data_IF_722476584496
#
_entry.id   IF_722476584496
#
_cell.length_a   1.000
_cell.length_b   1.000
_cell.length_c   1.000
_cell.angle_alpha   90.00
_cell.angle_beta   90.00
_cell.angle_gamma   90.00
#
_symmetry.space_group_name_H-M   'P 1'
#
loop_
_entity.id
_entity.type
_entity.pdbx_description
1 polymer ?
#
# COMPACT_ATOMS: atom_id res chain seq x y z
N UNK A 1 -15.26 -7.87 5.66
CA UNK A 1 -15.95 -7.57 4.55
C UNK A 1 -16.01 -8.71 3.08
N UNK A 2 -17.13 -8.23 2.46
CA UNK A 2 -17.16 -9.51 1.68
C UNK A 2 -16.68 -8.79 0.13
N UNK A 3 -15.85 -8.64 -0.79
CA UNK A 3 -15.76 -8.16 -1.81
C UNK A 3 -16.36 -8.96 -3.00
N UNK A 4 -17.60 -8.23 -3.79
CA UNK A 4 -18.51 -8.58 -4.64
C UNK A 4 -17.92 -8.39 -5.98
N UNK A 5 -17.45 -7.01 -6.06
CA UNK A 5 -16.95 -6.66 -7.36
C UNK A 5 -16.03 -5.72 -7.12
N UNK A 6 -14.87 -6.00 -8.33
CA UNK A 6 -13.40 -4.88 -8.20
C UNK A 6 -13.50 -4.92 -9.19
N UNK A 7 -13.53 -3.63 -9.96
CA UNK A 7 -12.98 -3.21 -11.06
C UNK A 7 -11.99 -2.12 -11.21
N UNK A 8 -10.91 -2.11 -12.78
CA UNK A 8 -10.47 -0.88 -13.19
C UNK A 8 -11.11 -0.42 -13.41
N UNK A 9 -10.96 1.33 -12.71
CA UNK A 9 -11.40 2.43 -13.27
C UNK A 9 -10.64 3.47 -14.00
N UNK A 10 -9.73 4.20 -13.74
CA UNK A 10 -8.28 4.93 -14.39
C UNK A 10 -6.88 4.88 -13.96
N UNK A 11 -6.57 5.26 -14.86
CA UNK A 11 -5.33 5.50 -14.66
C UNK A 11 -4.69 6.64 -14.71
N UNK A 12 -4.18 7.31 -13.83
CA UNK A 12 -3.95 8.96 -13.97
C UNK A 12 -2.53 9.10 -13.70
N UNK A 13 -2.39 9.96 -15.04
CA UNK A 13 -0.89 10.54 -14.60
C UNK A 13 -0.28 11.51 -13.81
N UNK A 14 -1.15 12.11 -12.72
CA UNK A 14 -0.97 13.43 -11.36
C UNK A 14 -2.42 13.26 -10.91
N UNK A 15 -2.44 13.98 -9.80
CA UNK A 15 -3.55 14.07 -9.05
C UNK A 15 -4.96 14.81 -9.29
N UNK A 16 -4.88 15.78 -10.41
CA UNK A 16 -5.93 16.40 -11.19
C UNK A 16 -6.82 15.47 -11.76
N UNK A 17 -5.91 14.39 -12.42
CA UNK A 17 -6.93 13.61 -13.31
C UNK A 17 -7.32 11.94 -12.22
N UNK A 18 -7.28 12.04 -11.31
CA UNK A 18 -8.23 11.24 -10.27
C UNK A 18 -9.60 10.87 -10.20
N UNK A 19 -9.98 10.41 -9.60
CA UNK A 19 -11.88 10.37 -9.72
C UNK A 19 -12.43 11.47 -9.17
N UNK A 20 -13.04 11.92 -9.71
CA UNK A 20 -13.83 13.32 -9.28
C UNK A 20 -15.19 12.83 -8.21
N UNK A 21 -15.29 11.36 -7.81
CA UNK A 21 -16.28 11.48 -6.32
C UNK A 21 -15.33 11.69 -5.59
N UNK A 22 -16.48 11.61 -4.23
CA UNK A 22 -16.22 11.50 -2.69
C UNK A 22 -16.12 10.78 -1.93
N UNK A 23 -15.85 9.13 -2.85
CA UNK A 23 -15.57 7.74 -1.96
C UNK A 23 -14.16 7.56 -1.64
N UNK A 24 -14.63 7.25 -0.63
CA UNK A 24 -13.03 6.70 0.94
C UNK A 24 -12.16 6.23 -0.49
N UNK A 25 -10.74 6.58 -0.50
CA UNK A 25 -9.80 5.86 -1.14
C UNK A 25 -8.31 5.63 -0.12
N UNK A 26 -7.89 4.20 -0.49
CA UNK A 26 -7.33 3.30 0.07
C UNK A 26 -6.08 2.97 -0.25
N UNK A 27 -4.93 3.77 -0.20
CA UNK A 27 -3.45 3.74 -1.13
C UNK A 27 -2.87 2.68 -0.87
N UNK A 28 -2.17 1.99 -1.43
CA UNK A 28 -1.09 0.96 -1.43
C UNK A 28 0.53 1.27 -1.55
N UNK A 29 0.91 1.31 -1.21
CA UNK A 29 2.52 1.98 -2.27
C UNK A 29 3.42 0.71 -1.22
N UNK A 30 5.01 0.61 -2.09
CA UNK A 30 6.17 0.08 -1.54
C UNK A 30 7.10 0.04 -2.41
N UNK A 31 7.88 -0.46 -1.69
CA UNK A 31 9.25 -0.90 -3.20
C UNK A 31 8.76 -1.43 -3.83
N UNK A 32 9.81 -1.33 -5.43
CA UNK A 32 9.26 -1.95 -6.46
C UNK A 32 9.56 -3.79 -6.10
N UNK A 33 8.63 -4.37 -6.75
CA UNK A 33 8.63 -5.85 -6.56
C UNK A 33 8.62 -6.57 -5.11
N UNK A 34 7.76 -5.75 -4.49
CA UNK A 34 7.43 -5.72 -3.09
C UNK A 34 6.28 -6.81 -3.12
N UNK A 35 5.70 -7.40 -3.73
CA UNK A 35 4.42 -7.84 -3.99
C UNK A 35 3.18 -7.41 -4.15
N UNK A 36 2.97 -5.87 -4.07
CA UNK A 36 1.92 -5.35 -4.79
C UNK A 36 1.11 -5.48 -5.22
N UNK A 37 0.79 -5.86 -6.45
CA UNK A 37 0.42 -6.84 -7.86
C UNK A 37 -0.37 -7.61 -7.10
N UNK A 38 0.43 -8.59 -6.68
CA UNK A 38 0.01 -9.74 -6.11
C UNK A 38 -1.31 -9.47 -4.88
N UNK A 39 -0.82 -8.45 -4.06
CA UNK A 39 -1.58 -8.57 -2.49
C UNK A 39 -2.51 -7.79 -3.34
N UNK A 40 -3.42 -6.77 -4.35
CA UNK A 40 -3.93 -6.42 -4.77
C UNK A 40 -5.09 -7.32 -5.11
N UNK A 41 -4.51 -8.42 -5.71
CA UNK A 41 -4.87 -9.51 -6.59
C UNK A 41 -5.87 -10.06 -5.86
N UNK A 42 -5.00 -10.63 -4.71
CA UNK A 42 -5.09 -11.52 -3.37
C UNK A 42 -6.51 -10.78 -2.88
N UNK A 43 -6.40 -9.32 -2.46
CA UNK A 43 -7.30 -8.93 -1.68
C UNK A 43 -8.84 -9.22 -2.05
N UNK A 44 -8.96 -8.67 -3.61
CA UNK A 44 -9.74 -8.40 -4.72
C UNK A 44 -10.90 -10.14 -4.86
N UNK A 45 -9.70 -11.00 -4.86
CA UNK A 45 -9.64 -12.21 -5.43
C UNK A 45 -9.90 -12.27 -6.78
N UNK A 46 -9.23 -11.32 -7.28
CA UNK A 46 -9.19 -11.30 -8.78
C UNK A 46 -7.32 -10.96 -9.40
N UNK A 47 -7.24 -12.40 -10.35
CA UNK A 47 -5.99 -12.72 -10.07
C UNK A 47 -5.66 -11.68 -11.60
N UNK A 48 -6.17 -11.16 -11.93
CA UNK A 48 -6.08 -10.19 -13.20
C UNK A 48 -6.67 -8.98 -13.10
N UNK A 49 -6.80 -8.17 -11.46
CA UNK A 49 -7.78 -6.99 -11.77
C UNK A 49 -5.97 -5.64 -11.95
N UNK A 50 -5.21 -6.32 -10.89
CA UNK A 50 -3.87 -5.43 -11.13
C UNK A 50 -2.63 -6.16 -11.86
N UNK A 51 -2.26 -5.69 -12.82
CA UNK A 51 -1.41 -6.03 -13.79
C UNK A 51 0.22 -6.54 -12.53
N UNK A 52 0.59 -7.54 -12.91
CA UNK A 52 1.81 -8.16 -12.43
C UNK A 52 2.98 -7.88 -13.35
N UNK A 53 3.19 -6.62 -13.47
CA UNK A 53 4.68 -6.45 -14.81
C UNK A 53 5.53 -6.91 -14.03
N UNK A 54 6.49 -7.76 -15.13
CA UNK A 54 7.83 -7.88 -15.00
C UNK A 54 9.11 -7.28 -15.56
N UNK A 55 8.63 -6.12 -15.49
CA UNK A 55 9.25 -4.84 -16.40
C UNK A 55 8.76 -3.06 -16.16
N UNK A 56 9.91 -3.40 -15.16
CA UNK A 56 10.35 -1.71 -14.38
C UNK A 56 10.34 -0.57 -15.22
N UNK A 57 9.47 0.18 -15.73
CA UNK A 57 10.30 1.58 -15.62
C UNK A 57 9.24 2.15 -16.46
N UNK A 58 8.05 0.83 -17.26
CA UNK A 58 6.76 2.00 -17.81
C UNK A 58 6.19 2.84 -17.39
N UNK A 59 5.44 3.96 -17.74
CA UNK A 59 4.39 4.89 -17.18
C UNK A 59 4.26 5.51 -16.09
N UNK A 60 4.72 5.62 -14.93
CA UNK A 60 3.93 6.02 -13.80
C UNK A 60 2.59 6.46 -13.89
N UNK A 61 1.94 5.53 -13.37
CA UNK A 61 0.58 6.16 -13.56
C UNK A 61 -0.41 5.91 -11.71
N UNK A 62 -1.08 6.68 -11.11
CA UNK A 62 -2.02 6.31 -10.06
C UNK A 62 -3.13 5.71 -10.78
N UNK A 63 -3.41 4.22 -10.49
CA UNK A 63 -4.25 3.34 -10.28
C UNK A 63 -5.44 2.94 -9.79
N UNK A 64 -6.83 3.52 -10.01
CA UNK A 64 -7.65 3.61 -9.18
C UNK A 64 -8.92 2.27 -9.56
N UNK A 65 -9.18 1.15 -8.71
CA UNK A 65 -10.16 0.29 -8.39
C UNK A 65 -11.57 0.76 -7.71
N UNK A 66 -12.19 0.49 -8.31
CA UNK A 66 -13.49 0.55 -7.27
C UNK A 66 -13.83 -0.99 -7.00
N UNK A 67 -14.39 -0.32 -5.56
CA UNK A 67 -14.77 -1.62 -5.32
C UNK A 67 -16.07 -1.65 -4.22
N UNK A 68 -16.90 -3.09 -4.74
CA UNK A 68 -18.16 -2.67 -4.22
C UNK A 68 -18.94 -1.18 -4.90
N UNK A 69 -18.36 -0.75 -5.41
CA UNK A 69 -18.91 0.72 -5.86
C UNK A 69 -18.72 1.21 -4.53
N UNK A 70 -18.48 0.94 -3.70
CA UNK A 70 -18.60 1.95 -2.47
C UNK A 70 -16.80 2.94 -1.83
N UNK A 71 -15.91 2.23 -2.85
CA UNK A 71 -14.25 2.80 -2.26
C UNK A 71 -13.46 2.00 -3.29
N UNK A 72 -12.54 3.32 -3.08
CA UNK A 72 -11.31 3.06 -4.09
C UNK A 72 -10.34 2.14 -3.48
N UNK A 73 -8.90 1.21 -3.89
CA UNK A 73 -8.46 0.74 -3.90
C UNK A 73 -7.33 1.10 -4.74
N UNK A 74 -6.45 2.07 -4.33
CA UNK A 74 -5.47 2.88 -5.42
C UNK A 74 -3.83 2.41 -5.00
N UNK A 75 -3.54 2.05 -6.45
CA UNK A 75 -2.15 1.31 -6.79
C UNK A 75 -1.07 2.39 -7.37
N UNK A 76 -0.29 2.75 -6.01
CA UNK A 76 0.67 3.85 -6.30
C UNK A 76 1.91 3.28 -7.13
N UNK A 77 2.70 4.14 -7.87
CA UNK A 77 3.76 3.55 -8.75
C UNK A 77 4.85 3.14 -7.34
N UNK A 78 5.58 2.11 -7.22
CA UNK A 78 6.65 1.81 -6.26
C UNK A 78 7.93 2.89 -6.35
N UNK A 79 9.14 2.81 -5.33
CA UNK A 79 9.97 3.79 -5.09
C UNK A 79 10.95 2.87 -4.95
N UNK A 80 12.19 3.26 -4.68
CA UNK A 80 13.55 2.44 -4.84
C UNK A 80 14.40 1.97 -6.12
N UNK A 81 13.71 2.23 -6.65
CA UNK A 81 13.99 1.55 -8.28
C UNK A 81 15.80 2.02 -8.24
N UNK A 82 16.33 0.96 -8.23
CA UNK A 82 18.15 1.82 -8.67
C UNK A 82 17.92 2.29 -10.05
N UNK A 83 17.51 1.38 -10.87
CA UNK A 83 17.69 1.44 -12.70
C UNK A 83 17.38 3.69 -13.17
N UNK A 84 16.56 4.07 -12.31
CA UNK A 84 16.02 5.32 -12.65
C UNK A 84 17.07 6.41 -12.72
N UNK A 85 16.82 7.48 -13.51
CA UNK A 85 17.39 8.08 -13.53
C UNK A 85 17.16 9.54 -12.15
N UNK A 86 17.81 10.31 -11.97
CA UNK A 86 17.45 11.20 -10.67
C UNK A 86 16.41 12.02 -11.85
N UNK A 87 16.40 12.47 -12.70
CA UNK A 87 15.56 13.04 -12.55
C UNK A 87 13.60 12.56 -12.78
N UNK A 88 13.84 11.12 -13.03
CA UNK A 88 12.88 10.21 -12.76
C UNK A 88 12.22 9.85 -11.50
N UNK A 89 13.42 9.77 -10.21
CA UNK A 89 12.99 9.52 -9.48
C UNK A 89 12.15 10.82 -8.52
N UNK A 90 12.89 12.17 -8.68
CA UNK A 90 12.36 13.40 -8.48
C UNK A 90 10.62 13.37 -9.08
N UNK A 91 10.12 13.10 -10.62
CA UNK A 91 8.79 12.88 -11.19
C UNK A 91 8.30 12.12 -10.21
N UNK A 92 8.57 10.71 -9.59
CA UNK A 92 7.98 9.78 -8.52
C UNK A 92 7.57 10.17 -7.53
N UNK A 93 8.69 10.92 -7.00
CA UNK A 93 8.52 11.40 -5.47
C UNK A 93 7.70 12.81 -5.54
N UNK A 94 7.25 13.28 -6.26
CA UNK A 94 6.70 14.38 -6.45
C UNK A 94 4.87 14.28 -7.04
N UNK A 95 4.81 12.89 -7.88
CA UNK A 95 3.51 12.44 -7.77
C UNK A 95 3.31 11.73 -6.55
N UNK A 96 4.12 10.60 -5.74
CA UNK A 96 3.47 9.98 -4.74
C UNK A 96 3.17 11.14 -3.39
N UNK A 97 4.16 12.24 -3.43
CA UNK A 97 3.76 13.11 -2.03
C UNK A 97 2.48 14.15 -2.49
N UNK A 98 2.38 14.27 -3.66
CA UNK A 98 1.72 15.17 -4.58
C UNK A 98 -0.10 14.34 -4.33
N UNK A 99 -0.18 13.32 -4.51
CA UNK A 99 -1.20 12.67 -4.00
C UNK A 99 -1.38 12.31 -2.24
N UNK A 100 -0.57 11.72 -2.03
CA UNK A 100 -0.96 11.64 -0.96
C UNK A 100 -1.55 12.73 0.27
N UNK A 101 -0.77 14.10 0.31
CA UNK A 101 -0.66 15.14 0.94
C UNK A 101 -1.96 15.87 0.23
N UNK A 102 -2.14 15.83 -1.30
CA UNK A 102 -3.38 16.61 -1.57
C UNK A 102 -4.53 15.94 -1.99
N UNK A 103 -4.81 14.30 -1.65
CA UNK A 103 -5.59 13.95 -2.01
C UNK A 103 -6.59 14.01 -1.06
N UNK A 104 -7.80 14.43 -1.22
CA UNK A 104 -8.90 15.14 0.36
C UNK A 104 -9.83 13.42 0.15
N UNK A 105 -9.61 12.79 -1.10
CA UNK A 105 -10.29 11.55 -0.32
C UNK A 105 -9.49 10.24 -0.10
N UNK A 106 -8.42 10.03 0.20
CA UNK A 106 -7.35 9.33 0.72
C UNK A 106 -7.64 9.42 2.38
N UNK A 107 -7.88 8.28 3.17
CA UNK A 107 -8.24 7.76 4.19
C UNK A 107 -7.30 7.32 4.79
N UNK A 108 -6.10 6.47 4.26
CA UNK A 108 -5.24 5.83 4.54
C UNK A 108 -4.17 4.79 4.04
N UNK A 109 -2.95 5.07 4.23
CA UNK A 109 -2.00 4.57 3.18
C UNK A 109 -1.02 3.14 3.70
N UNK A 110 -1.48 1.74 2.86
CA UNK A 110 -0.75 0.64 3.23
C UNK A 110 0.55 0.66 3.07
N UNK A 111 1.15 0.79 3.69
CA UNK A 111 2.54 0.33 2.99
C UNK A 111 3.45 -0.52 3.55
N UNK A 112 3.53 -1.52 1.92
CA UNK A 112 4.05 -3.06 2.09
C UNK A 112 5.32 -3.26 2.22
N UNK A 113 6.32 -3.73 2.80
CA UNK A 113 7.40 -4.34 3.33
C UNK A 113 7.68 -5.91 2.92
N UNK A 114 8.59 -6.24 2.29
CA UNK A 114 8.78 -8.02 2.34
C UNK A 114 9.18 -8.37 3.52
N UNK A 115 8.56 -8.77 4.29
CA UNK A 115 8.79 -9.04 5.89
C UNK A 115 10.41 -10.44 5.34
N UNK A 116 10.94 -10.72 4.27
CA UNK A 116 12.48 -11.21 4.72
C UNK A 116 13.14 -9.88 5.14
N UNK A 117 13.51 -9.29 4.41
CA UNK A 117 14.41 -7.91 4.70
C UNK A 117 14.33 -7.72 5.95
N UNK A 118 15.59 -7.16 6.45
CA UNK A 118 15.93 -5.88 7.69
C UNK A 118 14.93 -4.59 7.23
N UNK A 119 14.75 -3.94 8.54
CA UNK A 119 14.44 -2.59 8.25
C UNK A 119 15.57 -1.87 7.40
N UNK A 120 14.97 -1.65 6.29
CA UNK A 120 15.87 -0.65 4.85
C UNK A 120 15.17 0.84 5.42
N UNK A 121 16.63 2.13 5.29
CA UNK A 121 16.52 3.33 5.42
C UNK A 121 15.78 3.97 4.26
N UNK A 122 15.45 3.72 3.74
CA UNK A 122 14.49 3.92 2.14
C UNK A 122 13.03 3.97 3.09
N UNK A 123 12.84 2.75 3.40
CA UNK A 123 11.23 2.20 4.15
C UNK A 123 11.19 3.54 4.98
N UNK A 124 12.45 3.62 5.78
CA UNK A 124 12.02 4.08 7.05
C UNK A 124 11.80 5.54 7.22
N UNK A 125 12.53 6.14 6.04
CA UNK A 125 12.40 7.66 5.96
C UNK A 125 11.27 7.63 5.48
N UNK A 126 10.45 6.85 4.09
CA UNK A 126 8.85 7.01 4.24
C UNK A 126 7.94 7.16 5.25
N UNK A 127 8.21 6.17 6.09
CA UNK A 127 7.66 5.77 7.15
C UNK A 127 7.56 7.22 8.64
N UNK A 128 8.79 7.66 8.42
CA UNK A 128 8.61 8.87 9.20
C UNK A 128 8.07 10.00 8.35
N UNK A 129 7.88 10.21 7.31
CA UNK A 129 7.31 11.42 6.00
C UNK A 129 6.27 11.29 6.43
N UNK A 130 5.47 10.06 6.22
CA UNK A 130 3.98 9.67 6.90
C UNK A 130 3.55 10.09 7.73
N UNK A 131 4.21 10.21 8.73
CA UNK A 131 4.52 10.49 10.39
C UNK A 131 4.37 12.30 10.71
N UNK A 132 5.04 12.55 10.28
CA UNK A 132 6.05 13.96 10.05
C UNK A 132 4.56 14.78 9.53
N UNK A 133 4.02 14.15 8.31
CA UNK A 133 2.98 14.73 7.44
C UNK A 133 1.51 14.84 7.97
N UNK A 134 0.93 14.01 9.31
CA UNK A 134 0.17 13.35 9.94
C UNK A 134 -0.69 12.52 9.22
N UNK A 135 0.13 11.77 8.41
CA UNK A 135 -0.62 11.01 7.18
C UNK A 135 -1.21 9.42 8.10
N UNK A 136 -2.27 9.29 7.80
CA UNK A 136 -3.29 7.90 8.37
C UNK A 136 -2.31 6.68 7.66
N UNK A 137 -1.59 5.91 8.54
CA UNK A 137 -0.92 4.26 7.67
C UNK A 137 -1.31 2.98 8.47
N UNK A 138 -0.99 2.42 7.38
CA UNK A 138 -0.13 0.57 8.46
C UNK A 138 0.50 -0.10 7.44
N UNK A 139 1.11 -0.71 7.73
CA UNK A 139 2.36 -1.55 7.49
C UNK A 139 1.68 -2.69 7.36
N UNK A 140 2.25 -3.45 5.85
CA UNK A 140 1.60 -4.64 5.62
C UNK A 140 3.03 -5.29 5.33
N UNK A 141 3.05 -6.04 5.93
CA UNK A 141 4.41 -7.87 5.87
C UNK A 141 4.08 -7.97 4.55
N UNK A 142 4.81 -8.57 3.69
CA UNK A 142 4.45 -9.12 2.39
C UNK A 142 5.33 -10.48 2.71
N UNK A 143 4.73 -11.66 2.05
CA UNK A 143 5.36 -12.84 1.33
C UNK A 143 5.94 -13.57 2.19
N UNK A 144 4.87 -13.69 3.36
CA UNK A 144 5.35 -14.66 4.83
C UNK A 144 5.53 -16.18 4.63
N UNK A 145 4.79 -16.27 3.29
CA UNK A 145 4.80 -17.79 3.09
C UNK A 145 6.35 -18.42 2.52
N UNK A 146 7.40 -17.49 2.42
CA UNK A 146 8.90 -17.30 1.79
C UNK A 146 9.54 -18.20 3.11
N UNK A 147 9.41 -17.32 4.30
CA UNK A 147 9.90 -18.36 5.78
C UNK A 147 9.44 -18.68 6.25
N UNK A 148 9.90 -19.45 7.36
CA UNK A 148 9.24 -20.70 8.35
C UNK A 148 7.96 -19.52 9.66
N UNK A 149 6.91 -19.71 10.16
CA UNK A 149 6.37 -18.83 10.70
C UNK A 149 6.84 -18.59 12.14
N UNK A 150 8.29 -19.13 12.80
CA UNK A 150 9.30 -18.50 13.64
C UNK A 150 9.95 -17.43 12.76
N UNK A 151 10.37 -17.87 11.86
CA UNK A 151 11.43 -16.73 11.51
C UNK A 151 10.65 -15.14 11.38
N UNK A 152 9.40 -15.20 10.48
CA UNK A 152 8.43 -14.14 10.39
C UNK A 152 8.38 -13.78 11.52
N UNK A 153 7.73 -14.29 12.53
CA UNK A 153 7.66 -13.38 13.81
C UNK A 153 8.53 -12.62 14.24
N UNK A 154 9.89 -13.72 14.42
CA UNK A 154 11.39 -12.49 14.69
C UNK A 154 11.52 -11.55 13.54
N UNK A 155 11.74 -11.58 12.70
CA UNK A 155 11.44 -10.56 11.76
C UNK A 155 10.47 -9.25 11.75
N UNK A 156 9.06 -9.75 12.01
CA UNK A 156 8.14 -8.73 12.50
C UNK A 156 8.57 -8.09 13.72
N UNK A 157 8.94 -8.41 14.66
CA UNK A 157 9.68 -8.26 16.04
C UNK A 157 10.96 -7.35 16.24
N UNK A 158 11.68 -7.67 15.44
CA UNK A 158 13.02 -6.81 15.10
C UNK A 158 12.57 -5.70 14.30
N UNK A 159 11.46 -5.81 13.23
CA UNK A 159 10.98 -4.68 12.62
C UNK A 159 10.15 -3.25 13.72
N UNK A 160 9.24 -3.83 14.43
CA UNK A 160 9.20 -3.55 15.69
C UNK A 160 9.61 -2.86 16.45
N UNK A 161 11.19 -3.28 16.99
CA UNK A 161 11.38 -2.82 17.48
C UNK A 161 12.66 -1.48 17.04
N UNK A 162 12.72 -1.58 15.82
CA UNK A 162 13.72 -0.58 15.11
C UNK A 162 12.52 0.49 15.09
N UNK A 163 11.31 0.45 14.75
CA UNK A 163 10.11 1.52 15.01
C UNK A 163 10.11 2.18 16.30
N UNK A 164 9.82 1.72 16.96
CA UNK A 164 9.80 2.08 18.74
C UNK A 164 11.19 2.80 19.07
N UNK A 165 12.54 2.88 18.40
CA UNK A 165 13.46 3.76 18.62
C UNK A 165 12.76 5.22 18.34
N UNK A 166 11.88 5.32 17.17
CA UNK A 166 11.72 6.67 17.31
C UNK A 166 10.11 6.86 17.23
N UNK A 167 9.30 5.92 17.54
CA UNK A 167 8.01 5.71 17.35
C UNK A 167 7.34 5.65 18.73
N UNK A 168 6.30 6.66 19.89
CA UNK A 168 6.26 5.79 20.93
C UNK A 168 4.91 4.89 20.78
N UNK A 169 4.41 5.06 19.58
CA UNK A 169 3.18 3.89 19.37
C UNK A 169 3.56 3.23 17.80
N UNK A 170 3.11 2.26 17.67
CA UNK A 170 2.99 1.59 16.28
C UNK A 170 1.90 1.81 15.63
N UNK A 171 2.04 1.84 14.04
CA UNK A 171 0.88 2.09 13.21
C UNK A 171 0.26 0.42 13.50
N UNK A 172 -1.00 0.16 13.13
CA UNK A 172 -1.58 -1.16 12.78
C UNK A 172 -1.07 -1.93 11.58
N UNK A 173 -0.22 -3.21 11.89
CA UNK A 173 0.64 -4.18 11.45
C UNK A 173 -0.35 -5.11 10.97
N UNK A 174 -0.38 -5.76 9.42
CA UNK A 174 -0.42 -7.00 8.79
C UNK A 174 0.76 -7.83 8.35
N UNK A 175 0.40 -9.19 8.00
CA UNK A 175 1.50 -10.11 7.52
C UNK A 175 0.76 -10.80 6.69
N UNK A 176 0.88 -10.55 5.76
CA UNK A 176 0.33 -11.65 4.45
C UNK A 176 1.11 -12.27 3.38
N UNK A 177 0.32 -13.18 3.35
CA UNK A 177 1.20 -14.23 2.51
C UNK A 177 0.13 -14.04 0.48
N UNK A 178 0.24 -13.84 -0.65
CA UNK A 178 -0.76 -13.70 -1.60
C UNK A 178 -1.14 -15.15 -1.97
N UNK A 179 0.12 -15.74 -1.80
CA UNK A 179 0.09 -17.40 -2.27
C UNK A 179 -0.94 -18.08 -1.22
N UNK A 180 -0.45 -17.79 -0.36
CA UNK A 180 -1.77 -19.10 0.63
C UNK A 180 -3.14 -17.96 1.44
N UNK A 181 -2.71 -16.67 0.58
CA UNK A 181 -4.22 -15.88 1.16
C UNK A 181 -4.38 -15.89 2.54
N UNK A 182 -3.27 -15.85 2.81
CA UNK A 182 -3.25 -15.24 4.02
C UNK A 182 -3.25 -13.42 4.44
N UNK A 183 -3.71 -13.08 5.83
CA UNK A 183 -3.54 -12.06 5.99
C UNK A 183 -5.06 -11.34 5.20
N UNK A 184 -5.76 -11.41 4.22
CA UNK A 184 -6.63 -10.59 3.47
C UNK A 184 -7.89 -10.61 4.36
N UNK A 185 -8.62 -11.31 5.56
CA UNK A 185 -9.73 -11.05 5.90
C UNK A 185 -9.01 -9.78 6.82
N UNK A 186 -8.12 -9.81 7.68
CA UNK A 186 -7.60 -9.00 8.47
C UNK A 186 -7.23 -7.53 8.20
N UNK A 187 -6.94 -7.66 6.61
CA UNK A 187 -6.57 -6.03 5.80
C UNK A 187 -7.96 -5.64 5.66
N UNK A 188 -8.97 -6.60 5.07
CA UNK A 188 -10.33 -6.15 4.26
C UNK A 188 -11.10 -5.70 5.73
N UNK A 189 -10.85 -6.01 6.73
CA UNK A 189 -11.89 -5.77 7.83
C UNK A 189 -11.59 -4.45 8.79
N UNK A 190 -10.08 -4.25 8.64
CA UNK A 190 -9.55 -2.90 8.81
C UNK A 190 -10.11 -2.17 8.39
N UNK A 191 -10.07 -2.22 6.73
CA UNK A 191 -11.05 -1.35 5.84
C UNK A 191 -12.12 -1.06 6.01
N UNK A 192 -12.99 -2.32 6.08
CA UNK A 192 -13.97 -2.20 6.28
C UNK A 192 -14.70 -1.26 7.70
N UNK A 193 -13.77 -1.70 8.97
CA UNK A 193 -13.72 -0.92 10.23
C UNK A 193 -14.11 1.43 9.63
N UNK A 194 -12.86 1.40 8.94
CA UNK A 194 -12.64 2.64 8.86
C UNK A 194 -14.34 2.60 7.95
N UNK A 195 -14.29 2.16 6.88
CA UNK A 195 -15.57 2.74 6.18
C UNK A 195 -16.78 2.74 6.93
N UNK A 196 -17.28 2.18 7.95
CA UNK A 196 -18.37 1.89 8.63
C UNK A 196 -17.88 3.56 9.83
N UNK A 197 -17.14 3.89 9.93
CA UNK A 197 -16.75 4.77 10.66
C UNK A 197 -16.78 6.28 10.40
N UNK A 198 -16.58 6.14 8.74
CA UNK A 198 -16.87 7.50 7.58
C UNK A 198 -18.63 7.59 7.10
N UNK A 199 -19.11 6.19 7.72
CA UNK A 199 -20.33 6.22 7.15
C UNK A 199 -21.31 6.61 8.63
N UNK A 200 -20.71 6.78 9.76
CA UNK A 200 -21.62 6.99 10.84
C UNK A 200 -21.31 8.42 11.75
N UNK A 201 -19.98 8.77 11.01
CA UNK A 201 -19.52 10.68 11.35
C UNK A 201 -19.86 11.61 10.29
#
# INVERSE_FOLDING_TARGET
MEIKKAEFTLSAPMVSMCPKDTKPEYAFIGRSNVGKSSLINMLTNNKKLAKTSATPGKTLLINHFIINNEWYLVDLPGYGFAKRSKREIAKLDQMIQGYILQREQLVNVFLLIDVRLEAQKIDLEFIEWLGQSSVPFAIVFTKADKLTPNKVRQNVEAYKKVLLETWEELPPIFVTSSEKKQGRDEVLDYIDSINQELKNG
#
